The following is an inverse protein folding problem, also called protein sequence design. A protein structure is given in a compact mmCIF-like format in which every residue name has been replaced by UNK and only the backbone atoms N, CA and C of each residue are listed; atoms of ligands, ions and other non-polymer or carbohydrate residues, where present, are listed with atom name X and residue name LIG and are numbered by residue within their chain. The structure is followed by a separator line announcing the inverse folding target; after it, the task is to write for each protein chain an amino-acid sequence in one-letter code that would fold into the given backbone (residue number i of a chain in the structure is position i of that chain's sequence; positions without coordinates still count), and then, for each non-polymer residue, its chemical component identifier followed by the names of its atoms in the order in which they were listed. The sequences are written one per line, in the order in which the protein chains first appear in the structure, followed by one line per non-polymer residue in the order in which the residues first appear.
data_IF_213495882169
#
_entry.id   IF_213495882169
#
_cell.length_a   1.000
_cell.length_b   1.000
_cell.length_c   1.000
_cell.angle_alpha   90.00
_cell.angle_beta   90.00
_cell.angle_gamma   90.00
#
_symmetry.space_group_name_H-M   'P 1'
#
loop_
_entity.id
_entity.type
_entity.pdbx_description
1 polymer ?
#
# COMPACT_ATOMS: atom_id res chain seq x y z
N UNK A 1 -1.28 -13.09 -1.36
CA UNK A 1 -2.04 -11.47 -1.85
C UNK A 1 -1.83 -11.50 -0.15
N UNK A 2 -1.26 -9.63 -0.35
CA UNK A 2 -1.17 -9.15 1.15
C UNK A 2 -2.25 -8.09 1.56
N UNK A 3 -2.50 -7.63 2.60
CA UNK A 3 -3.45 -6.32 2.67
C UNK A 3 -2.50 -5.33 2.92
N UNK A 4 -2.85 -3.58 1.83
CA UNK A 4 -2.08 -2.27 2.45
C UNK A 4 -3.55 -1.80 3.09
N UNK A 5 -2.53 -0.93 4.48
CA UNK A 5 -3.65 -0.04 4.87
C UNK A 5 -2.67 1.07 5.08
N UNK A 6 -3.33 1.72 3.97
CA UNK A 6 -2.37 3.46 4.07
C UNK A 6 -3.52 4.04 4.87
N UNK A 7 -3.15 4.90 5.86
CA UNK A 7 -3.43 5.99 6.56
C UNK A 7 -2.76 7.41 5.99
N UNK A 8 -3.92 8.26 5.79
CA UNK A 8 -3.36 9.74 4.84
C UNK A 8 -3.55 10.41 5.91
N UNK A 9 -2.81 11.69 5.75
CA UNK A 9 -2.58 13.00 6.83
C UNK A 9 -3.74 13.65 7.04
N UNK A 10 -4.60 13.72 6.10
CA UNK A 10 -6.18 14.10 6.13
C UNK A 10 -6.61 13.29 7.36
N UNK A 11 -6.09 11.92 7.85
CA UNK A 11 -6.80 11.11 8.80
C UNK A 11 -7.97 9.90 8.19
N UNK A 12 -7.77 10.07 6.68
CA UNK A 12 -8.58 8.56 5.67
C UNK A 12 -7.43 7.80 5.49
N UNK A 13 -8.52 6.46 5.77
CA UNK A 13 -7.58 5.27 5.80
C UNK A 13 -8.30 4.84 4.48
N UNK A 14 -7.43 4.18 3.70
CA UNK A 14 -7.52 3.25 2.59
C UNK A 14 -7.22 1.56 2.76
N UNK A 15 -7.92 0.89 2.08
CA UNK A 15 -7.30 -0.73 2.14
C UNK A 15 -7.13 -1.25 0.74
N UNK A 16 -5.81 -1.55 0.52
CA UNK A 16 -5.54 -2.21 -0.99
C UNK A 16 -5.35 -3.69 -0.66
N UNK A 17 -5.75 -4.24 -1.69
CA UNK A 17 -5.09 -5.61 -1.76
C UNK A 17 -4.06 -5.81 -2.77
N UNK A 18 -2.96 -6.54 -2.78
CA UNK A 18 -1.96 -5.92 -3.86
C UNK A 18 -1.06 -7.25 -3.24
N UNK A 19 -0.08 -7.33 -4.73
CA UNK A 19 0.99 -8.69 -4.35
C UNK A 19 2.35 -8.11 -3.65
N UNK A 20 2.37 -6.54 -4.14
CA UNK A 20 3.54 -5.94 -3.89
C UNK A 20 3.08 -4.36 -3.22
N UNK A 21 4.48 -3.21 -3.14
CA UNK A 21 4.26 -2.09 -3.03
C UNK A 21 5.71 -1.62 -3.84
N UNK A 22 5.66 -0.61 -4.62
CA UNK A 22 7.45 -0.10 -5.09
C UNK A 22 7.12 1.75 -4.57
N UNK A 23 8.10 1.86 -4.43
CA UNK A 23 8.22 2.92 -4.36
C UNK A 23 9.11 3.92 -5.40
N UNK A 24 8.29 5.23 -6.07
CA UNK A 24 9.39 5.80 -7.18
C UNK A 24 9.67 7.19 -6.54
N UNK A 25 11.25 7.35 -6.46
CA UNK A 25 11.88 8.22 -5.51
C UNK A 25 11.62 9.32 -6.94
N UNK A 26 11.24 9.59 -7.72
CA UNK A 26 10.97 10.63 -8.91
C UNK A 26 10.04 11.07 -8.99
N UNK A 27 8.77 10.43 -8.99
CA UNK A 27 7.65 10.47 -8.54
C UNK A 27 6.97 11.01 -6.75
N UNK A 28 7.82 10.09 -6.11
CA UNK A 28 7.60 10.43 -4.99
C UNK A 28 6.47 9.60 -4.20
N UNK A 29 5.93 8.58 -5.18
CA UNK A 29 4.70 7.65 -4.62
C UNK A 29 5.12 6.41 -4.37
N UNK A 30 3.84 5.74 -3.49
CA UNK A 30 4.35 3.98 -3.61
C UNK A 30 2.72 3.75 -4.64
N UNK A 31 3.30 2.79 -5.30
CA UNK A 31 2.42 1.98 -6.53
C UNK A 31 2.29 0.51 -6.03
N UNK A 32 0.91 0.33 -5.97
CA UNK A 32 0.61 -1.16 -5.21
C UNK A 32 0.27 -2.22 -6.33
N UNK A 33 0.88 -2.92 -6.58
CA UNK A 33 0.83 -3.88 -7.87
C UNK A 33 -0.14 -5.17 -7.71
N UNK A 34 -1.18 -5.42 -8.38
CA UNK A 34 -1.77 -6.74 -8.18
C UNK A 34 -1.85 -7.52 -9.53
N UNK A 35 -0.94 -8.79 -9.82
CA UNK A 35 -1.08 -9.51 -11.21
C UNK A 35 -0.07 -8.52 -11.90
N UNK A 36 1.30 -7.54 -11.27
CA UNK A 36 1.92 -6.83 -12.66
C UNK A 36 1.18 -5.57 -12.69
N UNK A 37 -0.26 -5.47 -12.38
CA UNK A 37 -0.97 -4.16 -12.73
C UNK A 37 -0.96 -2.98 -12.02
N UNK A 38 -1.03 -1.63 -11.92
CA UNK A 38 -1.10 -1.11 -10.55
C UNK A 38 -2.57 -0.70 -10.51
N UNK A 39 -2.96 -1.12 -8.70
CA UNK A 39 -4.35 -1.19 -8.55
C UNK A 39 -4.57 0.29 -7.54
N UNK A 40 -3.54 0.40 -7.08
CA UNK A 40 -4.01 2.09 -6.10
C UNK A 40 -2.25 2.64 -6.41
N UNK A 41 -1.94 3.87 -6.21
CA UNK A 41 -1.53 4.88 -6.19
C UNK A 41 -1.35 6.01 -5.06
N UNK A 42 -0.27 5.70 -4.11
CA UNK A 42 -0.32 6.99 -2.83
C UNK A 42 1.11 7.54 -2.62
N UNK A 43 0.87 8.93 -3.29
CA UNK A 43 1.84 10.08 -2.99
C UNK A 43 2.41 10.20 -1.87
N UNK A 44 3.44 10.32 -1.41
CA UNK A 44 4.59 10.53 -0.26
C UNK A 44 3.92 11.42 0.19
N UNK A 45 3.66 12.64 0.12
CA UNK A 45 3.25 13.98 0.38
C UNK A 45 1.85 13.90 1.24
N UNK A 46 0.90 12.55 1.11
CA UNK A 46 -0.15 12.63 1.34
C UNK A 46 0.10 11.42 3.09
N UNK A 47 0.54 10.45 2.20
CA UNK A 47 0.77 9.22 3.09
C UNK A 47 1.52 9.44 4.67
N UNK A 48 0.27 8.99 5.61
CA UNK A 48 1.51 9.13 6.83
C UNK A 48 2.08 7.71 7.53
N UNK A 49 1.38 6.61 7.00
CA UNK A 49 1.95 5.15 7.43
C UNK A 49 1.35 4.37 6.69
N UNK A 50 2.04 3.23 5.61
CA UNK A 50 1.52 2.08 5.28
C UNK A 50 1.85 1.44 6.29
N UNK A 51 0.70 0.02 6.08
CA UNK A 51 0.89 -1.19 7.34
C UNK A 51 0.57 -2.40 5.90
N UNK A 52 1.70 -3.13 5.93
CA UNK A 52 1.43 -4.28 5.36
C UNK A 52 1.09 -5.56 5.97
N UNK A 53 -0.21 -6.46 5.59
CA UNK A 53 -0.47 -7.70 6.29
C UNK A 53 -0.46 -8.73 5.23
N UNK A 54 0.05 -9.49 5.62
CA UNK A 54 0.10 -10.56 4.71
C UNK A 54 -1.17 -11.69 4.79
N UNK A 55 -1.80 -12.18 4.09
CA UNK A 55 -3.07 -13.22 4.18
C UNK A 55 -2.56 -13.99 4.95
N UNK A 56 -1.48 -14.61 5.59
CA UNK A 56 -1.05 -15.77 6.27
C UNK A 56 -0.02 -15.49 7.52
N UNK A 57 -0.90 -14.84 8.63
CA UNK A 57 -0.17 -15.45 9.93
C UNK A 57 -1.61 -16.01 11.20
N UNK A 58 -1.36 -16.85 10.03
CA UNK A 58 -2.32 -18.40 11.14
C UNK A 58 -1.28 -19.52 11.07
N UNK A 59 0.02 -18.80 11.91
CA UNK A 59 0.45 -19.97 13.00
C UNK A 59 0.18 -20.51 14.16
N UNK A 60 -0.19 -21.68 14.01
CA UNK A 60 -1.21 -22.33 14.95
C UNK A 60 -0.45 -22.53 16.18
#
# INVERSE_FOLDING_TARGET
MAQYTINYLNGTTEHVTADGVEYDPDARDYTFYLDKQAVALAPVANVRSVHHQDAKAVTR
#
